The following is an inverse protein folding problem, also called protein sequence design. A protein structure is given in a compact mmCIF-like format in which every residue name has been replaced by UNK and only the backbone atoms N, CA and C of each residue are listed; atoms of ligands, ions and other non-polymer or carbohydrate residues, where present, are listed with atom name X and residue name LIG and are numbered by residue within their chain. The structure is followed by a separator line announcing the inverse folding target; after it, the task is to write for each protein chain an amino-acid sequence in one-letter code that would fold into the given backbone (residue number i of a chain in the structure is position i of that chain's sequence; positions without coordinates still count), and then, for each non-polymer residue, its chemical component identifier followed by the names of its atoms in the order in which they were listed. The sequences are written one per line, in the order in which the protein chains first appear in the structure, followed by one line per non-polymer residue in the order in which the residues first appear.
data_IF_906623407721
#
_entry.id   IF_906623407721
#
_cell.length_a   1.000
_cell.length_b   1.000
_cell.length_c   1.000
_cell.angle_alpha   90.00
_cell.angle_beta   90.00
_cell.angle_gamma   90.00
#
_symmetry.space_group_name_H-M   'P 1'
#
loop_
_entity.id
_entity.type
_entity.pdbx_description
1 polymer ?
#
# COMPACT_ATOMS: atom_id res chain seq x y z
N UNK A 1 -38.73 -26.36 -40.79
CA UNK A 1 -38.31 -25.35 -40.78
C UNK A 1 -38.05 -25.01 -39.47
N UNK A 2 -38.97 -25.62 -38.39
CA UNK A 2 -38.73 -25.49 -37.02
C UNK A 2 -37.67 -25.50 -36.84
N UNK A 3 -36.86 -26.98 -36.32
CA UNK A 3 -35.81 -27.28 -36.28
C UNK A 3 -34.35 -26.70 -36.41
N UNK A 4 -34.32 -26.11 -38.14
CA UNK A 4 -33.02 -25.74 -38.61
C UNK A 4 -33.17 -23.92 -37.48
N UNK A 5 -33.93 -23.07 -36.98
CA UNK A 5 -33.89 -22.17 -36.06
C UNK A 5 -33.38 -22.17 -34.97
N UNK A 6 -33.93 -23.13 -34.62
CA UNK A 6 -33.43 -23.79 -33.16
C UNK A 6 -31.50 -24.07 -32.99
N UNK A 7 -31.15 -25.16 -34.18
CA UNK A 7 -29.62 -25.02 -34.02
C UNK A 7 -28.85 -23.83 -34.62
N UNK A 8 -29.31 -22.98 -35.35
CA UNK A 8 -28.55 -22.05 -35.56
C UNK A 8 -28.51 -20.58 -34.45
N UNK A 9 -29.82 -20.81 -33.45
CA UNK A 9 -29.96 -20.04 -32.04
C UNK A 9 -28.75 -20.40 -31.78
N UNK A 10 -28.45 -22.02 -31.21
CA UNK A 10 -27.97 -22.69 -30.30
C UNK A 10 -26.29 -22.12 -30.90
N UNK A 11 -26.20 -22.41 -31.70
CA UNK A 11 -24.80 -22.25 -32.22
C UNK A 11 -24.25 -20.16 -32.23
N UNK A 12 -25.24 -19.56 -32.36
CA UNK A 12 -24.44 -18.05 -32.07
C UNK A 12 -24.25 -18.04 -30.31
N UNK A 13 -25.69 -18.90 -29.63
CA UNK A 13 -25.47 -18.18 -28.50
C UNK A 13 -23.87 -19.13 -28.15
N UNK A 14 -23.71 -20.35 -28.39
CA UNK A 14 -22.52 -21.35 -28.05
C UNK A 14 -21.32 -20.49 -28.49
N UNK A 15 -20.80 -19.68 -29.80
CA UNK A 15 -19.93 -18.89 -30.20
C UNK A 15 -19.83 -17.57 -29.29
N UNK A 16 -20.86 -16.97 -29.02
CA UNK A 16 -20.86 -16.04 -28.18
C UNK A 16 -20.41 -16.07 -26.82
N UNK A 17 -20.83 -17.38 -26.17
CA UNK A 17 -20.15 -17.84 -24.86
C UNK A 17 -18.65 -18.00 -24.69
N UNK A 18 -18.12 -18.67 -25.80
CA UNK A 18 -16.96 -18.67 -26.43
C UNK A 18 -15.74 -17.84 -26.39
N UNK A 19 -16.41 -16.48 -26.91
CA UNK A 19 -15.63 -15.17 -27.37
C UNK A 19 -15.82 -14.55 -25.57
N UNK A 20 -17.15 -14.40 -24.92
CA UNK A 20 -16.94 -13.85 -23.82
C UNK A 20 -16.30 -14.83 -22.43
N UNK A 21 -16.22 -15.69 -22.45
CA UNK A 21 -15.67 -16.59 -21.40
C UNK A 21 -13.98 -15.81 -21.26
N UNK A 22 -13.17 -16.22 -22.49
CA UNK A 22 -11.86 -15.93 -22.03
C UNK A 22 -11.89 -13.79 -21.52
N UNK A 23 -12.87 -13.31 -22.19
CA UNK A 23 -12.63 -12.15 -22.25
C UNK A 23 -12.92 -11.84 -20.31
N UNK A 24 -13.61 -12.22 -19.67
CA UNK A 24 -14.07 -12.23 -18.48
C UNK A 24 -13.22 -12.83 -17.76
N UNK A 25 -12.35 -14.09 -18.11
CA UNK A 25 -10.67 -14.41 -17.18
C UNK A 25 -9.73 -13.44 -17.49
N UNK A 26 -9.88 -12.59 -18.57
CA UNK A 26 -8.63 -11.62 -19.01
C UNK A 26 -8.94 -10.50 -17.63
N UNK A 27 -10.42 -9.76 -18.00
CA UNK A 27 -10.52 -8.79 -17.52
C UNK A 27 -10.61 -9.04 -15.58
N UNK A 28 -10.85 -10.25 -15.13
CA UNK A 28 -10.62 -10.49 -13.62
C UNK A 28 -9.23 -10.41 -13.06
N UNK A 29 -8.41 -11.17 -14.15
CA UNK A 29 -6.97 -11.40 -13.75
C UNK A 29 -6.07 -9.77 -13.84
N UNK A 30 -6.89 -9.06 -14.92
CA UNK A 30 -6.22 -7.45 -15.08
C UNK A 30 -6.79 -6.62 -13.34
N UNK A 31 -7.77 -6.87 -13.12
CA UNK A 31 -8.37 -6.03 -11.65
C UNK A 31 -7.49 -6.45 -10.53
N UNK A 32 -7.20 -7.63 -10.38
CA UNK A 32 -6.36 -8.30 -9.77
C UNK A 32 -4.89 -7.06 -9.28
N UNK A 33 -4.56 -7.21 -10.40
CA UNK A 33 -3.24 -6.53 -10.96
C UNK A 33 -3.23 -5.20 -10.62
N UNK A 34 -4.09 -4.67 -11.21
CA UNK A 34 -4.30 -3.07 -10.81
C UNK A 34 -4.75 -2.63 -9.35
N UNK A 35 -5.29 -3.07 -8.51
CA UNK A 35 -5.58 -3.29 -7.44
C UNK A 35 -4.36 -3.75 -6.72
N UNK A 36 -3.47 -4.24 -7.00
CA UNK A 36 -1.98 -4.63 -6.28
C UNK A 36 -1.01 -3.63 -6.75
N UNK A 37 -1.52 -2.69 -7.83
CA UNK A 37 -0.29 -1.90 -8.49
C UNK A 37 -0.69 -0.37 -7.44
N UNK A 38 -1.99 -0.09 -7.31
CA UNK A 38 -2.18 0.86 -6.56
C UNK A 38 -2.19 0.90 -5.27
N UNK A 39 -2.17 -0.08 -4.21
CA UNK A 39 -2.05 -0.36 -3.43
C UNK A 39 -0.36 -0.19 -2.90
N UNK A 40 0.60 -0.67 -3.63
CA UNK A 40 2.01 -0.66 -3.76
C UNK A 40 2.32 0.88 -4.04
N UNK A 41 1.95 2.00 -4.85
CA UNK A 41 1.74 3.03 -5.20
C UNK A 41 1.55 3.99 -3.99
N UNK A 42 0.49 3.34 -3.16
CA UNK A 42 0.02 3.98 -1.91
C UNK A 42 1.21 3.89 -0.66
N UNK A 43 1.32 2.61 -0.76
CA UNK A 43 2.54 2.27 0.50
C UNK A 43 3.67 2.67 0.15
N UNK A 44 4.18 3.39 -1.28
CA UNK A 44 5.27 3.84 -1.10
C UNK A 44 5.23 5.51 -1.20
N UNK A 45 4.33 5.79 -1.41
CA UNK A 45 3.85 6.77 -0.85
C UNK A 45 3.91 7.71 0.79
N UNK A 46 3.36 6.67 1.40
CA UNK A 46 2.91 6.58 2.96
C UNK A 46 4.54 6.52 3.27
N UNK A 47 5.72 5.46 2.94
CA UNK A 47 6.90 5.17 3.28
C UNK A 47 7.84 6.33 3.10
N UNK A 48 7.46 7.20 1.92
CA UNK A 48 8.14 8.41 1.13
C UNK A 48 7.72 9.81 2.58
N UNK A 49 6.69 9.85 2.25
CA UNK A 49 6.28 11.02 3.20
C UNK A 49 6.68 11.12 4.52
N UNK A 50 6.46 9.60 5.15
CA UNK A 50 7.12 9.73 6.71
C UNK A 50 8.40 9.80 6.92
N UNK A 51 9.49 9.02 6.09
CA UNK A 51 11.10 9.32 5.97
C UNK A 51 10.92 10.85 5.48
N UNK A 52 10.50 11.59 4.85
CA UNK A 52 10.95 13.30 4.61
C UNK A 52 10.24 14.03 5.86
N UNK A 53 9.38 13.71 6.33
CA UNK A 53 8.84 14.06 7.55
C UNK A 53 10.01 14.09 8.82
N UNK A 54 10.53 12.75 8.79
CA UNK A 54 11.83 12.52 9.41
C UNK A 54 12.59 13.26 9.50
N UNK A 55 12.87 13.53 7.91
CA UNK A 55 14.14 14.22 7.69
C UNK A 55 14.39 15.71 8.26
N UNK A 56 13.37 16.09 7.84
CA UNK A 56 12.66 17.33 8.48
C UNK A 56 12.94 17.69 9.88
N UNK A 57 11.82 16.94 10.63
CA UNK A 57 12.06 17.12 12.23
C UNK A 57 13.37 16.77 12.66
N UNK A 58 14.52 15.85 11.78
CA UNK A 58 15.42 15.48 12.05
C UNK A 58 17.09 16.88 12.64
N UNK A 59 16.76 17.63 10.76
CA UNK A 59 17.11 19.01 10.61
C UNK A 59 17.02 20.10 11.49
N UNK A 60 15.24 20.42 12.26
CA UNK A 60 14.97 20.87 13.21
C UNK A 60 15.84 20.81 14.42
N UNK A 61 16.23 19.06 14.99
CA UNK A 61 16.81 19.09 16.26
C UNK A 61 15.85 18.86 17.19
N UNK A 62 16.44 18.14 18.42
CA UNK A 62 15.61 18.19 19.17
C UNK A 62 14.71 19.43 19.95
N UNK A 63 13.70 19.80 20.71
CA UNK A 63 12.71 18.48 20.53
C UNK A 63 11.47 18.94 20.11
N UNK A 64 12.11 18.83 18.52
CA UNK A 64 10.92 19.47 17.27
C UNK A 64 9.72 18.06 17.44
N UNK A 65 8.77 18.44 17.08
CA UNK A 65 7.88 17.91 16.38
C UNK A 65 6.81 17.85 15.43
N UNK A 66 6.55 17.02 14.52
CA UNK A 66 5.51 17.24 13.39
C UNK A 66 4.88 15.98 13.71
N UNK A 67 3.27 16.36 13.42
CA UNK A 67 2.18 15.05 13.17
C UNK A 67 1.75 15.00 11.57
N UNK A 68 1.11 14.11 11.22
CA UNK A 68 0.86 13.74 10.17
C UNK A 68 -0.09 12.84 10.08
N UNK A 69 -1.26 12.89 9.07
CA UNK A 69 -2.25 12.27 9.02
C UNK A 69 -1.96 11.14 7.66
N UNK A 70 -2.05 9.80 8.39
CA UNK A 70 -1.66 8.79 7.47
C UNK A 70 -2.90 7.67 7.13
N UNK A 71 -3.29 7.55 6.02
CA UNK A 71 -4.00 6.44 5.86
C UNK A 71 -3.12 5.07 5.47
N UNK A 72 -3.69 3.91 6.75
CA UNK A 72 -3.42 2.68 6.34
C UNK A 72 -4.00 1.87 5.68
N UNK A 73 -3.85 1.14 4.44
CA UNK A 73 -4.63 0.00 3.95
C UNK A 73 -4.22 -1.12 4.62
N UNK A 74 -5.49 -2.37 4.24
CA UNK A 74 -5.62 -3.27 5.36
C UNK A 74 -4.88 -4.33 5.11
N UNK A 75 -3.81 -3.85 4.34
CA UNK A 75 -2.77 -5.32 3.95
C UNK A 75 -1.38 -5.48 4.23
N UNK A 76 -1.30 -4.54 5.27
CA UNK A 76 0.18 -4.22 6.13
C UNK A 76 0.31 -5.17 7.30
N UNK A 77 1.40 -6.36 7.06
CA UNK A 77 1.28 -7.05 8.27
C UNK A 77 2.23 -6.71 9.12
N UNK A 78 3.16 -6.09 8.75
CA UNK A 78 4.84 -5.83 9.41
C UNK A 78 4.99 -3.84 9.33
N UNK A 79 5.43 -3.06 10.28
CA UNK A 79 6.56 -2.28 9.98
C UNK A 79 7.63 -2.30 10.78
N UNK A 80 8.56 -2.03 10.15
CA UNK A 80 9.77 -2.69 11.15
C UNK A 80 11.01 -1.53 10.15
N UNK A 81 12.16 -1.08 11.49
CA UNK A 81 12.83 -0.27 10.85
C UNK A 81 14.49 -0.62 11.36
N UNK A 82 15.11 -0.45 10.13
CA UNK A 82 16.82 -0.85 10.50
C UNK A 82 17.50 0.57 9.98
N UNK A 83 18.11 0.93 11.43
CA UNK A 83 18.74 2.16 11.57
C UNK A 83 18.02 3.26 10.39
N UNK A 84 18.45 3.49 9.16
CA UNK A 84 17.86 4.34 8.58
C UNK A 84 16.37 4.31 7.27
N UNK A 85 16.07 2.90 7.62
CA UNK A 85 15.14 2.27 6.66
C UNK A 85 14.09 2.18 7.60
N UNK A 86 13.05 2.93 6.47
CA UNK A 86 11.99 2.36 6.91
C UNK A 86 10.95 1.33 5.93
N UNK A 87 10.84 -0.34 6.53
CA UNK A 87 10.72 -1.54 5.87
C UNK A 87 9.05 -1.56 6.58
N UNK A 88 8.14 -1.58 5.35
CA UNK A 88 7.05 -1.96 5.07
C UNK A 88 6.28 -3.29 4.56
N UNK A 89 5.95 -4.19 5.14
CA UNK A 89 5.96 -5.76 4.70
C UNK A 89 4.52 -5.93 4.77
N UNK A 90 3.72 -6.62 3.16
CA UNK A 90 2.86 -7.02 2.97
C UNK A 90 2.94 -8.69 2.98
N UNK A 91 1.44 -9.25 3.00
CA UNK A 91 1.57 -10.74 2.39
C UNK A 91 2.53 -10.91 0.96
N UNK A 92 2.82 -10.04 0.55
CA UNK A 92 3.04 -9.96 -0.98
C UNK A 92 3.97 -9.68 -1.73
N UNK A 93 4.58 -8.27 -0.98
CA UNK A 93 5.47 -7.65 -1.20
C UNK A 93 6.33 -6.93 -0.32
N UNK A 94 7.47 -6.50 -0.45
CA UNK A 94 7.91 -5.29 0.74
C UNK A 94 8.49 -4.03 0.62
N UNK A 95 7.84 -2.92 0.92
CA UNK A 95 8.58 -1.68 0.59
C UNK A 95 9.42 -1.41 1.85
N UNK A 96 10.53 -0.69 1.03
CA UNK A 96 11.72 -0.04 1.86
C UNK A 96 11.82 1.56 1.51
N UNK A 97 11.59 2.15 1.96
CA UNK A 97 12.11 3.62 2.21
C UNK A 97 13.15 4.17 3.17
N UNK A 98 13.74 4.96 2.53
CA UNK A 98 15.00 5.47 3.62
C UNK A 98 15.08 6.93 3.78
N UNK A 99 15.63 7.09 5.22
CA UNK A 99 15.77 8.72 5.93
C UNK A 99 17.36 9.18 5.37
N UNK A 100 17.73 10.47 4.92
CA UNK A 100 18.53 10.46 4.12
C UNK A 100 19.71 11.18 4.94
N UNK A 101 19.17 11.48 6.42
CA UNK A 101 19.56 12.11 7.62
C UNK A 101 20.09 11.36 8.69
N UNK A 102 19.08 10.76 9.13
CA UNK A 102 18.61 10.25 10.62
C UNK A 102 18.26 8.26 10.42
N UNK A 103 18.49 8.01 11.83
CA UNK A 103 18.16 6.55 12.14
C UNK A 103 16.48 6.66 12.58
N UNK A 104 15.97 5.75 12.63
CA UNK A 104 14.62 5.77 12.30
C UNK A 104 14.36 4.37 13.75
N UNK A 105 13.34 5.17 14.25
CA UNK A 105 12.73 4.29 15.39
C UNK A 105 11.03 4.11 15.57
N UNK A 106 10.34 2.91 14.57
CA UNK A 106 9.22 2.61 14.76
C UNK A 106 8.87 2.13 16.08
N UNK A 107 7.54 2.88 16.74
CA UNK A 107 6.87 2.35 18.20
C UNK A 107 5.40 2.95 18.20
N UNK A 108 4.77 2.03 16.59
CA UNK A 108 3.72 2.04 16.11
C UNK A 108 2.79 0.73 16.18
N UNK A 109 1.89 0.13 16.39
CA UNK A 109 1.48 -1.04 16.54
C UNK A 109 0.52 -0.81 14.63
N UNK A 110 0.39 -1.49 13.81
CA UNK A 110 0.03 -1.10 12.99
C UNK A 110 -0.78 -2.39 12.68
N UNK A 111 -2.04 -2.51 13.40
CA UNK A 111 -2.80 -3.93 13.40
C UNK A 111 -4.09 -3.54 13.27
N UNK A 112 -4.60 -2.13 12.72
CA UNK A 112 -5.61 -2.18 12.38
C UNK A 112 -5.68 -0.51 11.30
N UNK A 113 -5.68 -1.08 9.78
CA UNK A 113 -6.29 -0.24 8.79
C UNK A 113 -6.48 1.19 9.07
N UNK A 114 -6.83 1.80 8.60
CA UNK A 114 -7.69 3.04 8.38
C UNK A 114 -6.50 4.79 8.57
N UNK A 115 -7.35 5.68 9.10
CA UNK A 115 -6.43 7.37 9.02
C UNK A 115 -6.11 6.93 10.48
N UNK A 116 -4.65 7.49 10.53
CA UNK A 116 -4.42 7.39 12.06
C UNK A 116 -3.27 8.70 11.66
N UNK A 117 -2.97 9.38 13.10
CA UNK A 117 -2.20 10.52 13.10
C UNK A 117 -1.28 9.81 13.61
N UNK A 118 0.06 10.08 13.59
CA UNK A 118 1.19 9.62 13.39
C UNK A 118 2.04 10.62 13.96
N UNK A 119 2.88 10.71 15.29
CA UNK A 119 3.93 12.05 15.71
C UNK A 119 5.46 11.45 15.12
N UNK A 120 5.97 12.26 14.31
CA UNK A 120 7.70 12.33 14.30
C UNK A 120 8.44 13.19 15.51
N UNK A 121 9.31 12.66 16.35
CA UNK A 121 10.01 13.63 16.88
C UNK A 121 11.50 12.92 16.63
N UNK A 122 12.00 14.44 16.68
CA UNK A 122 13.54 14.30 17.17
C UNK A 122 14.09 13.86 18.67
N UNK A 123 15.27 12.99 18.39
CA UNK A 123 15.95 12.86 19.52
C UNK A 123 17.18 13.20 19.50
N UNK A 124 18.17 13.02 20.31
CA UNK A 124 19.29 13.00 20.03
C UNK A 124 19.90 12.30 19.43
N UNK A 125 19.88 11.13 19.22
CA UNK A 125 20.39 10.35 18.26
C UNK A 125 19.70 9.23 17.30
N UNK A 126 18.12 10.07 17.33
CA UNK A 126 17.53 9.19 16.22
C UNK A 126 16.19 10.06 16.03
N UNK A 127 14.81 9.56 15.48
CA UNK A 127 13.70 10.07 15.15
C UNK A 127 12.87 8.56 15.15
N UNK A 128 11.77 8.80 16.25
CA UNK A 128 10.63 7.82 16.77
C UNK A 128 9.33 8.43 16.26
N UNK A 129 8.72 7.37 15.67
CA UNK A 129 7.56 7.78 14.75
C UNK A 129 6.61 7.11 15.87
N UNK A 130 5.59 7.65 15.95
CA UNK A 130 4.35 7.24 17.45
C UNK A 130 3.20 7.51 16.91
N UNK A 131 2.53 6.20 17.43
CA UNK A 131 0.79 6.78 17.56
C UNK A 131 0.60 7.96 18.18
N UNK A 132 -0.51 9.09 17.55
CA UNK A 132 -0.70 10.34 18.48
C UNK A 132 -2.39 9.47 18.88
N UNK A 133 -1.85 9.75 20.54
CA UNK A 133 -3.51 9.03 20.99
C UNK A 133 -4.60 9.96 21.19
#
# INVERSE_FOLDING_TARGET
MRGQVSIEYVMIVGFSLLIIAPLLIVSMRTSDTYQTSIDQAQLQRIADDLTMLADEVSFEGPPSTRSASVYFPRRIENVTTSGRFLILETGRYQIVASSSFTNLTWNLSVTDAGKRTVRVRARAEDVIIEDLP
#
